data_IF_245743754681
#
_entry.id   IF_245743754681
#
_cell.length_a   1.000
_cell.length_b   1.000
_cell.length_c   1.000
_cell.angle_alpha   90.00
_cell.angle_beta   90.00
_cell.angle_gamma   90.00
#
_symmetry.space_group_name_H-M   'P 1'
#
loop_
_entity.id
_entity.type
_entity.pdbx_description
1 polymer ?
#
# COMPACT_ATOMS: atom_id res chain seq x y z
N UNK A 1 14.11 11.14 17.37
CA UNK A 1 15.47 11.73 17.80
C UNK A 1 15.47 13.35 17.08
N UNK A 2 14.85 14.07 18.34
CA UNK A 2 14.40 15.69 18.91
C UNK A 2 15.74 16.49 18.09
N UNK A 3 15.89 17.10 16.99
CA UNK A 3 16.47 18.37 16.88
C UNK A 3 15.99 19.54 17.82
N UNK A 4 16.62 19.68 18.33
CA UNK A 4 16.64 21.40 19.10
C UNK A 4 17.38 22.42 18.23
N UNK A 5 16.43 22.90 17.94
CA UNK A 5 16.88 24.73 17.40
C UNK A 5 17.61 25.33 18.63
N UNK A 6 18.81 25.52 18.63
CA UNK A 6 19.38 26.15 19.68
C UNK A 6 19.60 27.77 19.43
N UNK A 7 18.68 28.59 19.70
CA UNK A 7 18.51 29.96 19.65
C UNK A 7 20.04 30.64 20.24
N UNK A 8 20.82 31.35 19.35
CA UNK A 8 22.03 32.20 19.69
C UNK A 8 21.07 33.25 20.12
N UNK A 9 22.01 33.54 21.67
CA UNK A 9 21.50 35.26 22.25
C UNK A 9 22.59 36.11 21.45
N UNK A 10 22.98 37.25 20.58
CA UNK A 10 23.88 37.96 20.33
C UNK A 10 23.51 39.19 21.33
N UNK A 11 24.49 39.42 22.11
CA UNK A 11 24.58 40.74 23.18
C UNK A 11 24.72 41.85 21.86
N UNK A 12 24.04 42.60 23.05
CA UNK A 12 23.96 44.08 21.90
C UNK A 12 24.85 44.86 22.25
N UNK A 13 26.15 45.30 21.83
CA UNK A 13 26.69 46.34 21.63
C UNK A 13 26.29 48.04 20.98
N UNK A 14 25.96 48.77 21.75
CA UNK A 14 25.62 50.00 20.91
C UNK A 14 26.68 50.99 20.02
N UNK A 15 26.63 51.07 18.72
CA UNK A 15 27.03 52.23 18.56
C UNK A 15 26.58 52.79 17.18
N UNK A 16 26.20 53.91 16.76
CA UNK A 16 26.12 54.35 15.75
C UNK A 16 25.65 54.49 14.40
N UNK A 17 24.63 55.05 14.08
CA UNK A 17 23.45 54.74 12.87
C UNK A 17 24.19 54.92 11.48
N UNK A 18 23.61 53.78 10.83
CA UNK A 18 23.58 53.97 9.25
C UNK A 18 22.49 52.84 8.58
N UNK A 19 21.80 53.93 8.04
CA UNK A 19 20.09 52.96 7.00
C UNK A 19 21.07 52.17 6.02
N UNK A 20 20.82 51.32 6.90
CA UNK A 20 21.00 49.69 6.07
C UNK A 20 20.08 49.07 5.97
N UNK A 21 18.95 49.05 4.79
CA UNK A 21 17.66 48.12 4.64
C UNK A 21 18.55 46.53 4.33
N UNK A 22 18.60 45.92 5.56
CA UNK A 22 18.62 44.44 5.84
C UNK A 22 17.51 43.66 5.32
N UNK A 23 17.70 43.25 4.13
CA UNK A 23 16.83 42.16 3.69
C UNK A 23 16.83 40.80 4.35
N UNK A 24 16.56 40.60 5.44
CA UNK A 24 16.40 39.35 6.42
C UNK A 24 15.83 38.04 5.22
N UNK A 25 16.78 37.35 4.35
CA UNK A 25 16.29 36.35 3.65
C UNK A 25 15.72 35.23 4.65
N UNK A 26 14.81 35.12 5.08
CA UNK A 26 14.19 34.30 6.24
C UNK A 26 13.95 32.70 5.39
N UNK A 27 15.20 31.86 5.91
CA UNK A 27 15.23 30.68 5.31
C UNK A 27 14.01 29.64 5.60
N UNK A 28 13.22 29.72 4.96
CA UNK A 28 11.89 28.94 4.81
C UNK A 28 12.61 27.95 5.28
N UNK A 29 12.53 27.06 6.28
CA UNK A 29 12.38 25.80 6.70
C UNK A 29 11.31 24.36 5.64
N UNK A 30 11.67 24.50 4.83
CA UNK A 30 10.92 23.08 3.68
C UNK A 30 10.43 22.03 4.70
N UNK A 31 9.39 21.89 5.29
CA UNK A 31 8.90 20.99 5.56
C UNK A 31 8.88 19.76 5.10
N UNK A 32 9.63 18.50 5.04
CA UNK A 32 9.37 17.47 4.48
C UNK A 32 7.96 16.94 4.11
N UNK A 33 7.43 17.00 2.53
CA UNK A 33 5.68 16.71 2.10
C UNK A 33 5.88 15.27 2.73
N UNK A 34 4.24 15.20 3.59
CA UNK A 34 3.85 14.09 4.20
C UNK A 34 4.17 12.83 3.32
N UNK A 35 4.70 11.79 3.94
CA UNK A 35 5.30 10.57 3.13
C UNK A 35 3.79 10.30 2.55
N UNK A 36 3.97 9.69 0.96
CA UNK A 36 2.81 9.18 0.65
C UNK A 36 2.38 7.76 1.22
N UNK A 37 1.07 7.96 1.99
CA UNK A 37 0.76 6.54 2.60
C UNK A 37 0.51 5.80 1.52
N UNK A 38 0.24 4.39 2.20
CA UNK A 38 0.82 3.01 0.92
C UNK A 38 0.03 3.21 -0.15
N UNK A 39 -1.65 3.77 0.34
CA UNK A 39 -2.76 3.53 -0.53
C UNK A 39 -2.29 4.83 -1.61
N UNK A 40 -2.00 5.82 -1.01
CA UNK A 40 -1.32 7.01 -2.12
C UNK A 40 -0.10 6.20 -3.27
N UNK A 41 0.40 5.50 -2.95
CA UNK A 41 1.20 4.88 -3.79
C UNK A 41 1.13 3.76 -4.65
N UNK A 42 -0.22 3.33 -4.20
CA UNK A 42 -0.78 2.35 -5.37
C UNK A 42 -1.97 2.93 -6.31
N UNK A 43 -2.30 4.13 -6.12
CA UNK A 43 -2.84 4.97 -7.09
C UNK A 43 -3.87 5.33 -6.48
N UNK A 44 -4.21 5.25 -4.96
CA UNK A 44 -6.01 5.27 -4.49
C UNK A 44 -6.46 4.13 -4.71
N UNK A 45 -8.30 4.84 -5.14
CA UNK A 45 -9.08 4.34 -5.19
C UNK A 45 -8.80 3.68 -7.03
N UNK A 46 -8.63 4.57 -7.86
CA UNK A 46 -8.67 4.08 -9.39
C UNK A 46 -7.44 3.55 -9.22
N UNK A 47 -6.12 3.67 -8.95
CA UNK A 47 -5.43 2.76 -9.33
C UNK A 47 -5.60 1.26 -8.34
N UNK A 48 -6.13 1.04 -7.51
CA UNK A 48 -6.45 -0.04 -6.77
C UNK A 48 -7.83 -1.11 -7.84
N UNK A 49 -8.92 -0.17 -8.37
CA UNK A 49 -9.72 -0.82 -9.32
C UNK A 49 -9.06 -1.03 -10.62
N UNK A 50 -8.36 -0.51 -11.31
CA UNK A 50 -7.05 -1.18 -12.11
C UNK A 50 -6.34 -2.37 -11.98
N UNK A 51 -5.70 -2.50 -10.63
CA UNK A 51 -5.07 -3.33 -10.11
C UNK A 51 -5.79 -4.60 -9.96
N UNK A 52 -6.85 -4.16 -9.31
CA UNK A 52 -8.23 -5.57 -9.07
C UNK A 52 -8.09 -6.24 -10.39
N UNK A 53 -8.63 -5.51 -11.22
CA UNK A 53 -9.26 -6.26 -12.56
C UNK A 53 -8.17 -6.69 -13.49
N UNK A 54 -6.86 -5.80 -13.74
CA UNK A 54 -5.66 -6.34 -14.38
C UNK A 54 -5.77 -7.61 -13.83
N UNK A 55 -5.17 -7.95 -12.63
CA UNK A 55 -5.34 -9.47 -11.22
C UNK A 55 -6.17 -10.05 -11.60
N UNK A 56 -7.38 -9.73 -11.83
CA UNK A 56 -8.75 -10.83 -11.94
C UNK A 56 -8.24 -11.51 -13.29
N UNK A 57 -7.77 -10.63 -14.63
CA UNK A 57 -7.41 -11.25 -15.63
C UNK A 57 -6.70 -12.32 -15.76
N UNK A 58 -5.40 -11.75 -15.14
CA UNK A 58 -4.15 -12.57 -14.95
C UNK A 58 -4.62 -14.21 -13.95
N UNK A 59 -5.06 -13.85 -13.18
CA UNK A 59 -5.95 -15.36 -12.13
C UNK A 59 -6.77 -16.12 -13.21
N UNK A 60 -7.65 -15.18 -13.90
CA UNK A 60 -8.22 -16.35 -14.70
C UNK A 60 -7.09 -17.06 -15.96
N UNK A 61 -6.35 -16.35 -16.34
CA UNK A 61 -5.34 -16.50 -17.09
C UNK A 61 -4.13 -17.85 -17.06
N UNK A 62 -4.00 -17.65 -15.04
CA UNK A 62 -2.96 -18.64 -14.94
C UNK A 62 -3.49 -20.46 -15.03
N UNK A 63 -3.29 -20.94 -15.61
CA UNK A 63 -3.79 -22.42 -15.05
C UNK A 63 -3.44 -22.95 -13.85
N UNK A 64 -2.71 -22.18 -12.44
CA UNK A 64 -2.68 -22.71 -11.02
C UNK A 64 -3.88 -21.97 -10.28
N UNK A 65 -3.99 -20.76 -10.67
CA UNK A 65 -4.95 -19.70 -10.11
C UNK A 65 -6.74 -20.25 -10.69
N UNK A 66 -6.97 -20.77 -12.11
CA UNK A 66 -8.12 -20.47 -12.66
C UNK A 66 -9.25 -21.52 -12.17
N UNK A 67 -8.63 -22.78 -11.58
CA UNK A 67 -9.65 -23.49 -10.80
C UNK A 67 -10.10 -22.85 -9.68
N UNK A 68 -9.77 -22.11 -9.05
CA UNK A 68 -9.85 -21.55 -7.92
C UNK A 68 -10.84 -20.17 -8.01
N UNK A 69 -10.69 -19.84 -9.23
CA UNK A 69 -11.90 -18.08 -9.69
C UNK A 69 -12.45 -18.58 -10.97
N UNK A 70 -12.17 -19.63 -11.99
CA UNK A 70 -13.83 -19.29 -12.66
C UNK A 70 -14.93 -19.36 -12.49
N UNK A 71 -15.16 -19.85 -11.87
CA UNK A 71 -16.84 -20.18 -11.24
C UNK A 71 -17.28 -19.55 -10.03
N UNK A 72 -16.56 -18.75 -9.73
CA UNK A 72 -17.10 -17.33 -8.55
C UNK A 72 -17.67 -16.41 -9.31
N UNK A 73 -18.20 -15.58 -8.40
CA UNK A 73 -19.00 -14.19 -8.80
C UNK A 73 -17.49 -12.92 -8.66
N UNK A 74 -17.39 -12.87 -10.26
CA UNK A 74 -16.07 -11.96 -10.51
C UNK A 74 -16.71 -10.61 -9.64
N UNK A 75 -17.11 -9.91 -10.09
CA UNK A 75 -17.62 -8.08 -9.64
C UNK A 75 -17.98 -8.43 -7.96
N UNK A 76 -18.34 -9.29 -7.39
CA UNK A 76 -18.26 -9.49 -6.15
C UNK A 76 -16.92 -9.50 -5.15
N UNK A 77 -15.84 -10.79 -5.97
CA UNK A 77 -14.42 -10.96 -5.44
C UNK A 77 -13.73 -9.90 -6.19
N UNK A 78 -13.69 -8.90 -6.57
CA UNK A 78 -13.16 -7.63 -7.60
C UNK A 78 -13.60 -6.50 -6.59
N UNK A 79 -14.59 -6.22 -5.78
CA UNK A 79 -15.09 -5.50 -5.09
C UNK A 79 -14.47 -5.60 -3.73
N UNK A 80 -14.48 -7.19 -2.83
CA UNK A 80 -13.70 -7.74 -1.79
C UNK A 80 -12.55 -7.26 -2.02
N UNK A 81 -11.66 -7.24 -2.74
CA UNK A 81 -10.06 -7.03 -3.19
C UNK A 81 -10.09 -5.78 -3.12
N UNK A 82 -10.75 -5.01 -3.69
CA UNK A 82 -10.66 -3.67 -3.93
C UNK A 82 -10.76 -3.13 -2.40
N UNK A 83 -11.48 -2.92 -1.37
CA UNK A 83 -11.25 -2.95 0.12
C UNK A 83 -10.65 -3.50 0.80
N UNK A 84 -10.14 -4.73 0.48
CA UNK A 84 -9.34 -5.28 1.18
C UNK A 84 -8.09 -4.44 1.19
N UNK A 85 -7.49 -4.24 -0.11
CA UNK A 85 -6.28 -3.53 -0.51
C UNK A 85 -6.38 -2.15 -0.27
N UNK A 86 -7.31 -1.59 0.00
CA UNK A 86 -7.51 -0.37 0.25
C UNK A 86 -7.49 0.02 1.99
N UNK A 87 -8.41 -1.30 2.83
CA UNK A 87 -7.96 -1.17 3.89
C UNK A 87 -6.52 -0.95 4.12
N UNK A 88 -6.05 -2.56 4.08
CA UNK A 88 -4.55 -2.52 4.48
C UNK A 88 -3.45 -2.23 3.80
N UNK A 89 -4.03 -0.97 2.83
CA UNK A 89 -2.43 0.10 2.79
C UNK A 89 -3.03 1.36 3.23
N UNK A 90 -3.86 1.29 4.01
CA UNK A 90 -4.24 2.55 5.16
C UNK A 90 -5.19 3.87 4.49
N UNK A 91 -6.08 3.01 3.38
CA UNK A 91 -7.35 4.33 2.86
C UNK A 91 -8.60 4.10 3.62
N UNK A 92 -9.13 5.20 2.95
CA UNK A 92 -10.11 5.09 3.70
C UNK A 92 -11.16 4.07 3.87
N UNK A 93 -11.06 2.83 3.48
CA UNK A 93 -12.14 2.06 2.83
C UNK A 93 -12.21 1.13 4.56
N UNK A 94 -13.22 0.41 4.60
CA UNK A 94 -13.51 -0.65 5.59
C UNK A 94 -14.12 -2.04 5.71
N UNK A 95 -13.31 -3.04 5.07
CA UNK A 95 -13.93 -3.94 4.90
C UNK A 95 -14.72 -4.83 6.22
N UNK A 96 -16.19 -4.73 5.95
CA UNK A 96 -16.71 -5.67 6.65
C UNK A 96 -16.31 -7.19 6.79
N UNK A 97 -15.11 -7.11 8.08
CA UNK A 97 -14.44 -8.48 7.56
C UNK A 97 -15.32 -9.77 7.48
N UNK A 98 -14.89 -10.05 6.32
CA UNK A 98 -15.50 -11.92 6.25
C UNK A 98 -13.97 -12.76 7.00
N UNK A 99 -14.66 -13.11 8.14
CA UNK A 99 -13.74 -14.80 8.71
C UNK A 99 -13.13 -15.54 7.62
N UNK A 100 -11.71 -14.89 7.20
CA UNK A 100 -11.01 -15.12 5.91
C UNK A 100 -11.23 -16.95 6.03
N UNK A 101 -10.82 -17.60 7.12
CA UNK A 101 -11.02 -18.99 7.05
C UNK A 101 -12.14 -19.47 6.89
N UNK A 102 -13.61 -18.40 6.92
CA UNK A 102 -15.01 -18.74 7.21
C UNK A 102 -14.87 -19.15 5.33
N UNK A 103 -14.54 -17.67 4.40
CA UNK A 103 -14.56 -17.56 2.91
C UNK A 103 -13.87 -18.46 2.34
N UNK A 104 -12.25 -18.91 2.95
CA UNK A 104 -11.53 -20.05 1.97
C UNK A 104 -12.02 -21.74 2.58
N UNK A 105 -13.46 -21.67 3.60
CA UNK A 105 -13.84 -22.97 3.71
C UNK A 105 -13.80 -23.66 2.75
N UNK A 106 -13.67 -25.41 3.24
CA UNK A 106 -13.62 -26.01 1.80
C UNK A 106 -13.43 -25.61 0.58
N UNK A 107 -12.12 -24.85 0.35
CA UNK A 107 -11.28 -24.09 -0.90
C UNK A 107 -10.13 -25.17 -0.58
N UNK A 108 -9.50 -26.47 -1.11
CA UNK A 108 -8.09 -27.28 -0.85
C UNK A 108 -7.44 -26.22 -0.99
N UNK A 109 -6.76 -25.05 -0.41
CA UNK A 109 -5.70 -24.55 -0.71
C UNK A 109 -4.55 -24.42 -0.29
N UNK A 110 -3.57 -24.58 -0.77
CA UNK A 110 -2.09 -25.18 -0.40
C UNK A 110 -1.24 -23.95 -0.23
N UNK A 111 -0.01 -23.91 0.32
CA UNK A 111 0.95 -22.72 0.43
C UNK A 111 1.68 -22.59 -1.15
N UNK A 112 1.67 -23.80 -1.86
CA UNK A 112 2.14 -23.58 -3.58
C UNK A 112 0.91 -22.58 -4.03
N UNK A 113 -0.23 -22.70 -3.76
CA UNK A 113 -1.17 -21.86 -4.42
C UNK A 113 -1.37 -20.62 -3.92
N UNK A 114 -1.24 -20.32 -2.34
CA UNK A 114 -1.39 -19.16 -1.96
C UNK A 114 -0.02 -18.28 -2.60
N UNK A 115 1.25 -19.10 -2.85
CA UNK A 115 2.66 -18.39 -3.74
C UNK A 115 2.02 -17.94 -4.87
N UNK A 116 1.44 -18.78 -6.04
CA UNK A 116 1.50 -18.23 -7.22
C UNK A 116 -0.02 -17.28 -7.10
N UNK A 117 -0.82 -17.06 -6.08
CA UNK A 117 -1.52 -16.13 -6.24
C UNK A 117 -1.22 -14.65 -5.67
N UNK A 118 0.22 -14.95 -4.91
CA UNK A 118 1.51 -13.65 -4.75
C UNK A 118 2.09 -13.76 -5.93
N UNK A 119 2.27 -14.38 -6.89
CA UNK A 119 3.50 -14.20 -7.92
C UNK A 119 2.50 -13.62 -8.75
N UNK A 120 1.14 -13.89 -8.97
CA UNK A 120 0.35 -12.88 -10.02
C UNK A 120 -0.29 -11.67 -9.63
N UNK A 121 -0.59 -11.30 -8.39
CA UNK A 121 -0.66 -10.30 -7.88
C UNK A 121 0.99 -9.18 -8.28
N UNK A 122 2.05 -9.95 -8.19
CA UNK A 122 3.21 -8.80 -8.53
C UNK A 122 3.40 -8.74 -9.89
N UNK A 123 2.98 -9.60 -10.66
CA UNK A 123 2.93 -9.53 -12.15
C UNK A 123 1.95 -8.74 -12.37
N UNK A 124 0.57 -8.04 -11.69
CA UNK A 124 -0.57 -7.26 -11.94
C UNK A 124 0.43 -5.91 -11.51
N UNK A 125 0.93 -5.98 -10.09
CA UNK A 125 1.57 -4.28 -9.70
C UNK A 125 2.95 -3.93 -10.74
N UNK A 126 3.78 -5.07 -11.36
CA UNK A 126 4.53 -4.89 -12.40
C UNK A 126 4.01 -4.18 -13.69
N UNK A 127 2.84 -4.47 -14.49
CA UNK A 127 2.09 -4.46 -15.45
C UNK A 127 1.39 -2.67 -15.03
N UNK A 128 1.71 -2.47 -14.21
CA UNK A 128 1.52 -0.99 -13.79
C UNK A 128 2.19 0.25 -13.43
N UNK A 129 3.18 -0.39 -13.39
CA UNK A 129 4.71 0.54 -12.74
C UNK A 129 4.61 0.22 -11.11
N UNK A 130 4.03 0.07 -10.75
CA UNK A 130 4.37 0.05 -9.05
C UNK A 130 5.76 -0.28 -8.51
N UNK A 131 6.28 0.42 -8.14
CA UNK A 131 7.69 0.78 -7.20
C UNK A 131 7.48 -0.75 -6.29
N UNK A 132 9.28 -1.59 -6.40
CA UNK A 132 9.03 -2.91 -5.75
C UNK A 132 9.02 -2.52 -4.42
N UNK A 133 9.78 -1.29 -3.66
CA UNK A 133 9.19 -1.50 -2.30
C UNK A 133 7.78 -1.08 -2.05
N UNK A 134 6.95 -0.39 -2.65
CA UNK A 134 5.45 -0.44 -2.65
C UNK A 134 4.83 -1.65 -2.56
N UNK A 135 5.31 -2.40 -3.55
CA UNK A 135 4.71 -3.76 -3.95
C UNK A 135 5.12 -4.46 -2.40
N UNK A 136 6.39 -4.62 -1.89
CA UNK A 136 6.73 -5.64 -0.49
C UNK A 136 5.87 -4.94 0.30
N UNK A 137 5.62 -3.74 0.40
CA UNK A 137 4.84 -3.21 1.71
C UNK A 137 3.51 -3.71 1.36
N UNK A 138 2.79 -3.85 0.29
CA UNK A 138 1.47 -4.22 0.64
C UNK A 138 1.08 -5.75 0.64
N UNK A 139 2.31 -6.58 0.04
CA UNK A 139 2.75 -8.20 0.18
C UNK A 139 3.15 -8.72 1.98
N UNK A 140 3.55 -7.32 2.03
CA UNK A 140 3.84 -7.55 4.50
C UNK A 140 2.88 -7.04 4.54
N UNK A 141 1.84 -6.59 4.52
CA UNK A 141 0.69 -6.49 5.04
C UNK A 141 -0.47 -7.61 4.46
N UNK A 142 -0.74 -8.25 3.67
CA UNK A 142 -0.96 -9.39 3.29
C UNK A 142 -0.62 -10.95 3.69
N UNK A 143 0.39 -10.92 3.95
CA UNK A 143 1.29 -12.27 4.31
C UNK A 143 0.69 -13.02 5.78
N UNK A 144 0.41 -12.18 7.09
CA UNK A 144 -0.75 -12.56 7.99
C UNK A 144 -1.69 -13.19 7.59
N UNK A 145 -2.37 -13.07 6.67
CA UNK A 145 -3.55 -13.93 6.07
C UNK A 145 -3.47 -15.04 5.79
N UNK A 146 -2.38 -15.53 5.14
CA UNK A 146 -1.84 -16.94 4.68
C UNK A 146 -2.44 -17.91 5.55
N UNK A 147 -1.90 -17.61 7.13
CA UNK A 147 -2.57 -18.75 8.06
C UNK A 147 -4.21 -19.42 8.43
N UNK A 148 -5.02 -18.06 7.68
CA UNK A 148 -6.11 -18.31 7.15
C UNK A 148 -6.70 -18.73 6.13
N UNK A 149 -5.71 -18.35 5.21
CA UNK A 149 -6.51 -19.00 3.87
C UNK A 149 -5.78 -20.04 3.59
N UNK A 150 -4.68 -20.46 3.92
CA UNK A 150 -3.70 -22.05 3.86
C UNK A 150 -4.69 -23.06 4.39
N UNK A 151 -5.02 -24.09 3.87
CA UNK A 151 -6.33 -25.11 4.78
C UNK A 151 -5.69 -26.67 4.43
N UNK A 152 -4.85 -26.77 3.41
CA UNK A 152 -4.13 -27.94 3.40
C UNK A 152 -2.59 -28.09 3.18
N UNK A 153 -2.56 -29.04 3.89
CA UNK A 153 -0.73 -28.98 4.00
C UNK A 153 -0.39 -30.43 3.63
N UNK A 154 0.26 -29.73 2.08
CA UNK A 154 0.67 -30.72 1.70
C UNK A 154 2.25 -30.76 1.63
#
# INVERSE_FOLDING_TARGET
>A
MNFRCNAIRLRTWASTAIIGAAFVAGAACAQPAPADTLYQQLGGQPGLLTLVDDFMVRLLADPRMNPFFKDVDHPHVKEQLVMQFCEVSGGPCKLKQPDMKKVHAGVDITRSDFNALVEVLQQSMDAQGVGFATQNRLLARLAPMHREIVNLQR
#
